data_IF_371471395808
#
_entry.id   IF_371471395808
#
_cell.length_a   1.000
_cell.length_b   1.000
_cell.length_c   1.000
_cell.angle_alpha   90.00
_cell.angle_beta   90.00
_cell.angle_gamma   90.00
#
_symmetry.space_group_name_H-M   'P 1'
#
loop_
_entity.id
_entity.type
_entity.pdbx_description
1 polymer ?
#
# COMPACT_ATOMS: atom_id res chain seq x y z
N UNK A 1 20.71 -8.95 -6.16
CA UNK A 1 21.10 -9.78 -5.76
C UNK A 1 19.85 -10.48 -5.09
N UNK A 2 19.99 -11.97 -5.27
CA UNK A 2 18.53 -12.74 -4.56
C UNK A 2 19.24 -13.09 -2.80
N UNK A 3 18.46 -12.30 -2.39
CA UNK A 3 18.84 -12.53 -0.69
C UNK A 3 18.78 -13.79 -0.11
N UNK A 4 17.82 -15.11 -0.78
CA UNK A 4 17.94 -16.28 -0.11
C UNK A 4 19.51 -16.82 -0.60
N UNK A 5 19.99 -16.05 -1.59
CA UNK A 5 21.60 -16.97 -2.08
C UNK A 5 22.27 -16.53 -1.20
N UNK A 6 22.37 -15.12 -0.74
CA UNK A 6 23.23 -14.28 0.67
C UNK A 6 22.97 -14.89 1.67
N UNK A 7 21.78 -15.40 2.11
CA UNK A 7 21.27 -15.67 3.80
C UNK A 7 22.09 -17.39 3.32
N UNK A 8 21.69 -17.89 2.41
CA UNK A 8 22.51 -19.59 2.43
C UNK A 8 23.91 -19.25 2.57
N UNK A 9 24.91 -18.17 1.45
CA UNK A 9 26.05 -17.80 1.53
C UNK A 9 26.64 -17.24 2.76
N UNK A 10 26.33 -16.60 3.38
CA UNK A 10 26.55 -16.20 5.01
C UNK A 10 26.86 -17.52 5.96
N UNK A 11 25.77 -18.33 6.18
CA UNK A 11 26.39 -19.61 6.77
C UNK A 11 27.28 -20.70 6.33
N UNK A 12 27.96 -20.09 4.80
CA UNK A 12 29.35 -20.47 4.38
C UNK A 12 30.46 -19.58 4.87
N UNK A 13 30.30 -18.15 5.01
CA UNK A 13 31.30 -17.36 5.39
C UNK A 13 30.79 -16.07 6.24
N UNK A 14 31.39 -15.98 7.46
CA UNK A 14 31.35 -14.65 7.97
C UNK A 14 31.73 -12.78 7.28
N UNK A 15 32.61 -13.28 6.20
CA UNK A 15 32.54 -12.13 5.64
C UNK A 15 31.22 -11.63 4.59
N UNK A 16 30.77 -12.46 4.64
CA UNK A 16 29.29 -12.33 3.52
C UNK A 16 28.20 -11.71 4.58
N UNK A 17 28.37 -11.93 5.85
CA UNK A 17 27.55 -11.40 6.64
C UNK A 17 27.85 -10.07 7.04
N UNK A 18 29.23 -9.50 6.99
CA UNK A 18 29.13 -8.00 7.00
C UNK A 18 28.79 -7.03 5.50
N UNK A 19 28.95 -8.09 4.69
CA UNK A 19 28.24 -7.39 3.27
C UNK A 19 26.78 -6.99 2.99
N UNK A 20 25.95 -7.54 3.67
CA UNK A 20 24.50 -7.31 3.49
C UNK A 20 23.98 -6.49 4.98
N UNK A 21 25.18 -6.44 5.96
CA UNK A 21 24.62 -5.47 7.38
C UNK A 21 24.71 -3.90 6.95
N UNK A 22 25.94 -3.64 5.92
CA UNK A 22 25.77 -2.33 5.38
C UNK A 22 24.30 -1.92 4.18
N UNK A 23 23.35 -3.18 3.41
CA UNK A 23 23.09 -2.59 2.58
C UNK A 23 21.54 -1.68 3.32
N UNK A 24 21.11 -0.91 2.83
CA UNK A 24 19.84 0.01 3.43
C UNK A 24 18.91 -0.12 2.82
N UNK A 25 18.43 -0.99 1.66
CA UNK A 25 17.49 -1.61 0.72
C UNK A 25 17.73 -3.29 1.17
N UNK A 26 17.16 -4.06 1.56
CA UNK A 26 17.03 -5.37 1.97
C UNK A 26 15.64 -6.10 1.00
N UNK A 27 15.69 -6.82 0.15
CA UNK A 27 14.40 -7.81 -0.62
C UNK A 27 14.57 -9.17 -0.38
N UNK A 28 13.27 -9.89 -0.02
CA UNK A 28 13.06 -11.17 0.08
C UNK A 28 11.91 -11.63 -0.56
N UNK A 29 12.43 -12.70 -1.55
CA UNK A 29 11.75 -13.11 -2.18
C UNK A 29 11.11 -14.53 -1.21
N UNK A 30 9.69 -14.81 -1.60
CA UNK A 30 8.96 -15.86 -0.82
C UNK A 30 8.60 -16.83 -1.79
N UNK A 31 8.98 -16.76 -2.71
CA UNK A 31 8.66 -18.09 -3.53
C UNK A 31 9.24 -19.68 -3.42
N UNK A 32 8.18 -20.40 -3.01
CA UNK A 32 8.60 -21.52 -2.61
C UNK A 32 8.49 -22.12 -4.05
N UNK A 33 9.87 -22.89 -4.79
CA UNK A 33 9.89 -23.09 -5.65
C UNK A 33 8.71 -24.94 -6.22
N UNK A 34 8.22 -24.63 -7.58
CA UNK A 34 7.52 -25.41 -7.75
C UNK A 34 7.66 -27.40 -7.84
N UNK A 35 7.33 -27.80 -6.57
CA UNK A 35 7.55 -29.29 -5.96
C UNK A 35 5.71 -29.61 -6.45
N UNK A 36 5.64 -30.54 -7.32
CA UNK A 36 4.21 -30.58 -7.47
C UNK A 36 3.42 -31.81 -6.56
N UNK A 37 4.51 -31.29 -4.73
CA UNK A 37 3.51 -32.22 -3.83
C UNK A 37 2.92 -31.82 -3.09
N UNK A 38 1.53 -31.81 -2.95
CA UNK A 38 0.69 -30.80 -1.63
C UNK A 38 0.67 -31.33 -0.70
N UNK A 39 1.60 -32.13 -0.12
CA UNK A 39 2.30 -32.55 0.98
C UNK A 39 3.16 -31.80 1.80
N UNK A 40 3.84 -31.52 0.74
CA UNK A 40 5.26 -30.38 0.66
C UNK A 40 4.60 -28.93 1.11
N UNK A 41 3.28 -28.81 0.62
CA UNK A 41 3.16 -27.40 0.33
C UNK A 41 2.90 -26.98 1.62
N UNK A 42 2.29 -27.69 2.30
CA UNK A 42 1.86 -27.18 3.58
C UNK A 42 2.97 -26.51 4.71
N UNK A 43 3.95 -28.15 4.60
CA UNK A 43 4.98 -27.38 5.29
C UNK A 43 6.06 -26.39 5.02
N UNK A 44 6.15 -26.48 3.54
CA UNK A 44 6.68 -25.36 3.19
C UNK A 44 6.47 -24.34 3.62
N UNK A 45 4.47 -23.95 3.80
CA UNK A 45 3.71 -22.94 4.37
C UNK A 45 3.87 -22.22 5.86
N UNK A 46 4.38 -22.85 6.20
CA UNK A 46 4.41 -22.99 8.05
C UNK A 46 6.06 -22.67 8.25
N UNK A 47 6.98 -22.86 6.98
CA UNK A 47 8.31 -22.49 6.73
C UNK A 47 7.88 -20.78 6.55
N UNK A 48 7.70 -20.59 5.23
CA UNK A 48 7.59 -19.29 5.13
C UNK A 48 7.16 -18.02 6.21
N UNK A 49 5.91 -18.25 6.72
CA UNK A 49 5.43 -17.78 7.47
C UNK A 49 6.18 -17.16 8.97
N UNK A 50 7.38 -18.20 9.03
CA UNK A 50 8.43 -18.14 10.40
C UNK A 50 8.98 -17.38 9.50
N UNK A 51 9.99 -17.89 8.19
CA UNK A 51 10.99 -16.94 7.41
C UNK A 51 10.91 -15.78 7.40
N UNK A 52 9.62 -15.30 7.16
CA UNK A 52 8.88 -14.14 6.64
C UNK A 52 8.91 -12.98 8.33
N UNK A 53 8.55 -13.59 9.26
CA UNK A 53 8.85 -13.15 10.64
C UNK A 53 10.25 -12.82 10.47
N UNK A 54 11.08 -13.84 10.85
CA UNK A 54 12.53 -13.56 11.20
C UNK A 54 13.66 -12.72 10.22
N UNK A 55 12.73 -12.59 8.93
CA UNK A 55 13.34 -11.74 8.19
C UNK A 55 12.82 -10.17 8.52
N UNK A 56 11.62 -10.03 9.01
CA UNK A 56 11.19 -9.01 9.28
C UNK A 56 11.69 -8.69 10.16
N UNK A 57 11.98 -8.96 11.56
CA UNK A 57 12.67 -8.65 12.42
C UNK A 57 14.19 -8.63 12.73
N UNK A 58 14.73 -9.24 11.47
CA UNK A 58 16.54 -8.99 10.45
C UNK A 58 16.76 -7.38 10.54
N UNK A 59 15.78 -7.26 9.39
CA UNK A 59 15.32 -5.87 8.63
C UNK A 59 15.28 -4.64 9.83
N UNK A 60 14.26 -5.34 10.71
CA UNK A 60 13.91 -4.23 11.75
C UNK A 60 14.93 -3.62 12.70
N UNK A 61 15.74 -5.09 13.71
CA UNK A 61 17.16 -5.21 14.19
C UNK A 61 18.32 -4.07 13.34
N UNK A 62 18.58 -4.04 12.50
CA UNK A 62 19.37 -3.60 11.70
C UNK A 62 18.82 -1.61 10.76
N UNK A 63 17.91 -1.43 11.00
CA UNK A 63 17.61 -0.55 10.85
C UNK A 63 17.92 0.27 9.24
N UNK A 64 17.49 -1.00 8.61
CA UNK A 64 17.19 -0.82 7.13
C UNK A 64 16.20 0.57 6.85
N UNK A 65 16.76 0.94 5.72
CA UNK A 65 16.01 2.04 5.60
C UNK A 65 14.33 1.64 4.46
N UNK A 66 15.13 0.48 3.51
CA UNK A 66 14.00 0.36 2.82
C UNK A 66 13.95 -1.34 2.57
N UNK A 67 13.00 -1.84 2.96
CA UNK A 67 12.38 -3.11 3.12
C UNK A 67 10.79 -3.65 1.62
N UNK A 68 11.51 -4.56 0.91
CA UNK A 68 10.93 -5.50 -0.08
C UNK A 68 10.50 -6.71 0.16
N UNK A 69 9.09 -7.10 0.27
CA UNK A 69 8.88 -8.60 0.58
C UNK A 69 7.69 -9.09 -1.18
N UNK A 70 8.20 -9.94 -1.81
CA UNK A 70 7.65 -10.73 -3.11
C UNK A 70 7.15 -11.50 -2.85
N UNK A 71 6.31 -12.27 -3.59
CA UNK A 71 5.79 -13.51 -3.69
C UNK A 71 5.02 -13.89 -4.91
N UNK A 72 5.36 -14.85 -5.59
CA UNK A 72 4.61 -14.56 -7.04
C UNK A 72 3.40 -15.81 -6.92
N UNK A 73 3.42 -16.51 -5.43
CA UNK A 73 2.51 -17.18 -5.13
C UNK A 73 1.21 -17.37 -4.39
N UNK A 74 0.20 -17.40 -5.28
CA UNK A 74 -1.07 -17.32 -5.51
C UNK A 74 -2.02 -17.86 -3.90
N UNK A 75 -0.94 -18.77 -3.48
CA UNK A 75 -1.53 -19.69 -2.31
C UNK A 75 -1.17 -19.38 -0.89
N UNK A 76 0.27 -18.42 -0.64
CA UNK A 76 0.41 -18.22 0.52
C UNK A 76 -0.65 -17.51 1.59
N UNK A 77 -0.66 -17.67 2.55
CA UNK A 77 -1.67 -17.28 3.71
C UNK A 77 -1.30 -15.79 3.75
N UNK A 78 -2.50 -15.54 4.21
CA UNK A 78 -2.65 -13.57 4.36
C UNK A 78 -1.72 -12.96 5.31
N UNK A 79 -0.66 -12.11 4.99
CA UNK A 79 0.70 -12.15 5.52
C UNK A 79 0.16 -10.90 6.34
N UNK A 80 0.33 -11.59 8.45
CA UNK A 80 0.42 -10.48 8.97
C UNK A 80 1.74 -9.85 9.76
N UNK A 81 1.50 -8.21 9.21
CA UNK A 81 2.91 -7.57 9.12
C UNK A 81 2.60 -7.13 10.79
N UNK A 82 4.02 -7.51 11.56
CA UNK A 82 3.91 -7.34 12.65
C UNK A 82 4.12 -5.40 13.25
N UNK A 83 3.46 -5.29 14.09
CA UNK A 83 3.99 -3.53 15.04
C UNK A 83 4.36 -3.23 14.15
N UNK A 84 5.86 -3.99 15.04
CA UNK A 84 7.09 -3.12 15.17
C UNK A 84 7.96 -2.73 13.79
N UNK A 85 7.45 -2.97 12.90
CA UNK A 85 7.79 -3.06 11.23
C UNK A 85 7.81 -1.37 11.25
N UNK A 86 6.25 -1.04 11.53
CA UNK A 86 5.61 0.20 11.53
C UNK A 86 6.12 1.40 12.62
N UNK A 87 6.90 0.62 13.58
CA UNK A 87 7.67 2.10 14.40
C UNK A 87 9.68 1.77 14.23
N UNK A 88 10.00 1.12 13.30
CA UNK A 88 11.48 1.01 12.79
C UNK A 88 11.56 2.45 11.58
N UNK A 89 13.13 2.22 11.71
CA UNK A 89 13.50 3.54 10.96
C UNK A 89 13.17 2.91 10.00
N UNK A 90 12.86 1.75 9.01
CA UNK A 90 12.10 1.71 7.94
C UNK A 90 11.39 3.20 7.21
N UNK A 91 11.88 3.25 6.18
CA UNK A 91 11.09 5.07 5.16
C UNK A 91 10.59 4.43 4.04
N UNK A 92 10.73 2.65 3.50
CA UNK A 92 10.38 2.52 1.91
C UNK A 92 9.94 1.26 2.24
N UNK A 93 8.31 0.63 2.76
CA UNK A 93 7.89 -0.62 2.68
C UNK A 93 7.48 -0.83 1.45
N UNK A 94 7.60 -2.01 0.74
CA UNK A 94 6.85 -2.85 -0.20
C UNK A 94 6.43 -4.18 0.01
N UNK A 95 5.30 -4.14 0.08
CA UNK A 95 4.64 -5.94 -0.02
C UNK A 95 3.83 -6.53 -1.29
N UNK A 96 4.32 -7.11 -1.97
CA UNK A 96 3.79 -7.67 -2.99
C UNK A 96 3.11 -9.36 -3.01
N UNK A 97 2.23 -9.50 -1.70
CA UNK A 97 1.66 -10.40 -1.40
C UNK A 97 0.37 -10.31 -0.78
N UNK A 98 -0.14 -11.05 -0.85
CA UNK A 98 -1.09 -11.19 0.26
C UNK A 98 -1.42 -10.63 1.72
N UNK A 99 -1.89 -9.46 2.13
CA UNK A 99 -2.15 -8.82 3.53
C UNK A 99 -3.07 -8.49 3.78
N UNK A 100 -3.33 -8.45 5.30
CA UNK A 100 -4.11 -7.62 6.14
C UNK A 100 -3.25 -6.39 6.27
N UNK A 101 -4.31 -4.97 5.53
CA UNK A 101 -4.22 -4.19 6.08
C UNK A 101 -4.42 -3.60 7.67
N UNK A 102 -2.98 -3.77 8.38
CA UNK A 102 -2.99 -3.19 9.35
C UNK A 102 -3.40 -1.52 9.94
N UNK A 103 -3.88 -1.61 11.22
CA UNK A 103 -4.00 -0.08 11.62
C UNK A 103 -2.81 0.96 12.22
N UNK A 104 -1.83 -0.48 12.67
CA UNK A 104 -0.86 0.30 13.13
C UNK A 104 0.24 0.90 12.50
N UNK A 105 -0.10 0.80 10.58
CA UNK A 105 0.68 1.81 9.75
C UNK A 105 0.53 3.30 10.08
N UNK A 106 -0.41 3.16 10.28
CA UNK A 106 -0.93 5.26 10.83
C UNK A 106 -0.29 5.67 12.14
N UNK A 107 0.68 4.32 12.86
CA UNK A 107 1.52 4.92 13.79
C UNK A 107 2.97 4.95 13.62
N UNK A 108 3.28 4.95 11.64
CA UNK A 108 4.74 5.34 11.21
C UNK A 108 5.22 6.61 11.52
N UNK A 109 6.03 7.16 12.20
CA UNK A 109 7.08 8.14 11.54
C UNK A 109 7.94 8.00 10.88
N UNK A 110 8.53 6.84 10.18
CA UNK A 110 9.29 6.83 9.49
C UNK A 110 8.92 6.72 7.85
N UNK A 111 8.02 6.21 7.87
CA UNK A 111 7.66 5.48 6.50
C UNK A 111 7.02 6.47 5.53
N UNK A 112 7.91 7.03 4.65
CA UNK A 112 7.06 7.95 3.49
C UNK A 112 6.61 7.44 2.06
N UNK A 113 7.15 6.05 1.87
CA UNK A 113 6.62 5.33 0.88
C UNK A 113 5.97 4.31 1.23
N UNK A 114 5.10 3.88 0.58
CA UNK A 114 4.34 2.05 1.33
C UNK A 114 3.67 1.81 -0.32
N UNK A 115 4.37 0.86 -0.73
CA UNK A 115 3.26 0.29 -1.70
C UNK A 115 3.09 -1.51 -1.02
N UNK A 116 1.68 -1.73 -0.92
CA UNK A 116 1.00 -2.97 -0.95
C UNK A 116 0.52 -3.27 -2.67
N UNK A 117 0.59 -4.56 -2.63
CA UNK A 117 -0.49 -5.45 -3.61
C UNK A 117 -0.86 -6.36 -3.00
N UNK A 118 -1.88 -6.24 -4.07
CA UNK A 118 -3.15 -8.09 -2.66
C UNK A 118 -3.08 -7.65 -1.20
N UNK A 119 -4.03 -6.63 -1.56
CA UNK A 119 -4.17 -6.00 -0.02
C UNK A 119 -5.97 -6.51 0.51
N UNK A 120 -6.24 -7.02 1.27
CA UNK A 120 -7.61 -7.33 2.11
C UNK A 120 -7.36 -5.72 2.99
N UNK A 121 -8.12 -5.46 2.88
CA UNK A 121 -8.77 -3.94 3.91
C UNK A 121 -9.73 -4.63 5.37
N UNK A 122 -8.89 -3.70 6.38
CA UNK A 122 -9.89 -4.18 7.82
C UNK A 122 -11.21 -4.32 7.54
N UNK A 123 -12.44 -5.00 8.27
CA UNK A 123 -13.21 -4.13 8.76
C UNK A 123 -13.34 -3.09 9.30
N UNK A 124 -14.61 -2.10 8.66
CA UNK A 124 -14.81 -0.99 8.36
C UNK A 124 -15.35 -0.73 9.93
N UNK A 125 -15.63 0.73 10.51
CA UNK A 125 -16.18 0.89 11.63
C UNK A 125 -17.39 0.56 11.79
N UNK A 126 -18.44 1.27 12.94
CA UNK A 126 -20.04 1.46 12.52
C UNK A 126 -20.34 1.72 11.62
N UNK A 127 -20.05 2.62 10.76
CA UNK A 127 -20.60 3.13 9.38
C UNK A 127 -19.49 2.61 8.54
N UNK A 128 -19.28 1.44 8.16
CA UNK A 128 -18.32 0.69 7.29
C UNK A 128 -17.16 1.32 6.55
N UNK A 129 -16.77 2.31 7.55
CA UNK A 129 -16.15 3.25 6.71
C UNK A 129 -14.37 2.74 7.47
N UNK A 130 -13.41 2.38 6.32
CA UNK A 130 -11.46 2.30 7.02
C UNK A 130 -11.36 3.13 6.66
N UNK A 131 -9.97 3.92 7.43
CA UNK A 131 -9.92 5.45 7.56
C UNK A 131 -7.91 4.88 8.00
N UNK A 132 -7.43 5.41 6.89
CA UNK A 132 -6.11 5.25 6.68
C UNK A 132 -5.02 6.69 6.97
N UNK A 133 -4.54 6.81 8.28
CA UNK A 133 -4.22 8.41 8.47
C UNK A 133 -2.49 8.18 8.99
N UNK A 134 -2.05 8.22 7.63
CA UNK A 134 -0.49 9.07 8.13
C UNK A 134 0.14 10.22 7.59
N UNK A 135 0.89 10.25 9.06
CA UNK A 135 1.36 11.51 9.06
C UNK A 135 2.45 12.61 8.40
N UNK A 136 3.37 11.27 8.08
CA UNK A 136 4.82 11.37 7.39
C UNK A 136 4.88 10.96 5.80
N UNK A 137 3.46 10.40 5.40
CA UNK A 137 3.63 9.26 4.14
C UNK A 137 3.14 10.06 3.00
N UNK A 138 4.53 10.17 1.78
CA UNK A 138 4.93 10.91 0.85
C UNK A 138 3.81 10.11 -0.74
N UNK A 139 4.03 8.95 -0.45
CA UNK A 139 3.90 8.08 -1.46
C UNK A 139 3.22 6.84 -1.22
N UNK A 140 1.64 6.43 -1.54
CA UNK A 140 1.08 5.40 -1.31
C UNK A 140 0.53 4.50 -2.76
N UNK A 141 0.43 3.05 -2.49
CA UNK A 141 0.50 2.76 -3.57
C UNK A 141 -0.33 0.97 -2.87
N UNK A 142 -1.60 1.05 -3.40
CA UNK A 142 -2.62 -0.31 -3.14
C UNK A 142 -2.80 -0.47 -4.29
N UNK A 143 -2.69 -1.75 -4.29
CA UNK A 143 -3.12 -2.32 -5.70
C UNK A 143 -3.47 -3.52 -5.36
N UNK A 144 -4.64 -3.98 -6.07
CA UNK A 144 -5.58 -4.90 -6.10
C UNK A 144 -6.22 -5.21 -4.73
N UNK A 145 -6.53 -4.07 -4.11
CA UNK A 145 -6.89 -4.20 -2.49
C UNK A 145 -8.48 -4.81 -2.95
N UNK A 146 -8.97 -5.70 -1.96
CA UNK A 146 -10.30 -6.26 -1.72
C UNK A 146 -10.71 -5.87 -0.41
N UNK A 147 -12.16 -5.30 0.07
CA UNK A 147 -13.15 -4.93 0.86
C UNK A 147 -14.21 -5.42 1.09
N UNK A 148 -14.49 -6.38 1.08
CA UNK A 148 -15.46 -6.91 1.59
C UNK A 148 -16.57 -6.78 2.61
N UNK A 149 -17.88 -5.81 2.67
CA UNK A 149 -18.30 -4.91 3.64
C UNK A 149 -17.93 -3.59 3.92
N UNK A 150 -16.88 -3.16 3.35
CA UNK A 150 -16.23 -1.56 3.38
C UNK A 150 -17.07 -1.08 2.28
N UNK A 151 -18.02 0.07 2.50
CA UNK A 151 -18.70 1.49 2.17
C UNK A 151 -17.78 2.61 1.35
N UNK A 152 -16.57 2.53 2.53
CA UNK A 152 -16.35 4.46 2.33
C UNK A 152 -14.50 3.35 3.02
N UNK A 153 -13.71 3.84 2.00
CA UNK A 153 -12.17 3.80 2.41
C UNK A 153 -12.00 5.51 2.25
N UNK A 154 -11.18 5.77 3.55
CA UNK A 154 -10.82 7.26 3.61
C UNK A 154 -9.36 7.38 3.77
N UNK A 155 -8.49 8.02 3.42
CA UNK A 155 -7.37 8.39 3.20
C UNK A 155 -7.07 10.04 3.38
N UNK A 156 -6.28 9.81 4.65
CA UNK A 156 -5.40 11.25 5.26
C UNK A 156 -4.28 11.03 5.57
N UNK A 157 -3.62 12.04 4.63
CA UNK A 157 -2.22 11.85 4.56
C UNK A 157 -2.04 13.41 4.31
N UNK A 158 -1.46 14.26 4.84
CA UNK A 158 -1.01 15.82 4.13
C UNK A 158 0.39 16.06 3.66
N UNK A 159 0.80 14.64 4.12
CA UNK A 159 2.25 14.98 3.24
C UNK A 159 2.51 13.98 1.76
N UNK A 160 1.09 13.32 1.53
CA UNK A 160 1.09 13.30 0.22
C UNK A 160 1.14 13.56 -0.90
N UNK A 161 1.96 13.27 -2.16
CA UNK A 161 1.95 13.66 -2.87
C UNK A 161 2.00 12.72 -3.86
N UNK A 162 1.56 11.56 -4.33
CA UNK A 162 1.23 10.34 -4.86
C UNK A 162 0.49 9.26 -4.57
N UNK A 163 -0.55 9.06 -5.23
CA UNK A 163 -1.71 8.29 -4.55
C UNK A 163 -1.69 7.10 -5.81
N UNK A 164 -1.43 5.78 -5.69
CA UNK A 164 -2.30 4.64 -6.81
C UNK A 164 -3.15 3.80 -5.72
N UNK A 165 -4.28 3.80 -6.91
CA UNK A 165 -5.40 2.60 -5.97
C UNK A 165 -5.88 1.77 -6.73
N UNK A 166 -5.52 0.55 -6.90
CA UNK A 166 -6.30 -0.09 -7.91
C UNK A 166 -7.48 -1.56 -7.43
N UNK A 167 -8.64 -1.19 -7.50
CA UNK A 167 -9.31 -2.76 -6.70
C UNK A 167 -9.13 -3.74 -7.56
N UNK A 168 -9.39 -4.94 -7.30
CA UNK A 168 -10.13 -6.10 -7.99
C UNK A 168 -11.47 -6.28 -7.67
N UNK A 169 -12.72 -5.54 -7.07
CA UNK A 169 -13.94 -5.80 -6.81
C UNK A 169 -14.44 -4.81 -7.78
N UNK A 170 -15.44 -5.36 -8.06
CA UNK A 170 -16.58 -5.15 -8.50
C UNK A 170 -17.67 -4.04 -7.37
N UNK A 171 -17.46 -4.31 -6.35
CA UNK A 171 -18.56 -3.61 -5.88
C UNK A 171 -18.26 -2.55 -5.38
N UNK A 172 -19.15 -1.03 -5.53
CA UNK A 172 -19.44 0.08 -4.98
C UNK A 172 -18.65 0.29 -4.04
N UNK A 173 -17.96 1.17 -4.26
CA UNK A 173 -16.93 1.60 -3.05
C UNK A 173 -16.63 3.44 -3.14
N UNK A 174 -16.93 4.03 -1.85
CA UNK A 174 -16.42 5.49 -1.65
C UNK A 174 -15.08 5.89 -1.30
N UNK A 175 -14.30 6.48 -2.12
CA UNK A 175 -12.84 7.01 -1.86
C UNK A 175 -12.50 7.88 -1.54
N UNK A 176 -12.71 8.50 -0.33
CA UNK A 176 -12.64 9.97 0.72
C UNK A 176 -10.92 10.02 0.42
N UNK A 177 -10.39 11.28 -0.70
CA UNK A 177 -8.87 11.81 -0.39
C UNK A 177 -8.87 13.50 1.06
N UNK A 178 -7.98 13.42 1.93
CA UNK A 178 -8.21 14.50 2.57
C UNK A 178 -6.50 14.86 2.31
N UNK A 179 -5.42 14.45 1.50
CA UNK A 179 -4.35 14.76 1.22
C UNK A 179 -4.05 15.90 0.17
N UNK A 180 -4.10 17.66 0.98
CA UNK A 180 -3.95 18.94 0.05
C UNK A 180 -3.10 18.91 -0.91
N UNK A 181 -1.60 18.36 -0.63
CA UNK A 181 -0.65 18.43 -1.34
C UNK A 181 -0.16 17.46 -2.01
N UNK A 182 -1.06 16.45 -2.58
CA UNK A 182 -1.35 15.55 -4.03
C UNK A 182 -1.00 16.38 -5.40
N UNK A 183 -0.23 15.68 -5.85
CA UNK A 183 0.21 15.89 -7.22
C UNK A 183 -0.10 15.38 -8.25
N UNK A 184 -0.24 13.73 -7.71
CA UNK A 184 -0.35 12.43 -8.52
C UNK A 184 -1.53 11.36 -7.92
N UNK A 185 -2.64 11.03 -8.91
CA UNK A 185 -3.46 10.22 -8.65
C UNK A 185 -3.94 9.25 -9.33
N UNK A 186 -3.92 8.22 -9.04
CA UNK A 186 -4.09 6.70 -10.29
C UNK A 186 -4.92 6.20 -9.52
N UNK A 187 -6.68 5.88 -9.86
CA UNK A 187 -7.58 4.95 -9.49
C UNK A 187 -7.81 4.19 -10.12
N UNK A 188 -8.09 3.34 -10.23
CA UNK A 188 -8.90 1.80 -11.31
C UNK A 188 -8.89 0.70 -10.73
N UNK A 189 -9.31 -0.81 -11.38
CA UNK A 189 -10.01 -1.21 -11.09
C UNK A 189 -10.81 -2.31 -12.26
N UNK A 190 -11.74 -3.36 -11.80
CA UNK A 190 -13.19 -3.90 -12.44
C UNK A 190 -13.97 -2.39 -12.55
N UNK A 191 -13.99 -1.40 -12.36
CA UNK A 191 -14.86 -0.50 -13.22
C UNK A 191 -16.09 -0.93 -12.94
N UNK A 192 -16.92 -0.79 -11.59
CA UNK A 192 -18.94 -0.37 -11.48
C UNK A 192 -18.97 0.86 -12.47
N UNK A 193 -19.75 0.92 -13.32
CA UNK A 193 -20.12 2.49 -13.84
C UNK A 193 -20.92 3.49 -12.48
N UNK A 194 -20.63 2.66 -11.09
CA UNK A 194 -21.17 4.12 -10.14
C UNK A 194 -20.14 4.72 -9.46
N UNK A 195 -19.03 4.04 -9.47
CA UNK A 195 -17.68 4.67 -8.55
C UNK A 195 -17.74 5.86 -8.36
N UNK A 196 -17.73 5.99 -6.86
CA UNK A 196 -17.37 7.82 -6.53
C UNK A 196 -16.40 7.73 -5.64
N UNK A 197 -15.30 8.88 -6.46
CA UNK A 197 -14.22 9.46 -5.55
C UNK A 197 -14.60 10.51 -5.21
N UNK A 198 -14.29 11.10 -3.86
CA UNK A 198 -14.47 12.56 -3.33
C UNK A 198 -13.30 13.08 -2.73
N UNK A 199 -12.97 14.29 -3.51
CA UNK A 199 -12.17 14.59 -3.19
C UNK A 199 -12.02 15.58 -1.94
N UNK A 200 -11.25 15.88 -1.01
CA UNK A 200 -11.48 17.41 0.02
C UNK A 200 -10.83 17.88 -0.68
N UNK A 201 -11.08 19.24 -1.25
CA UNK A 201 -10.85 20.26 -1.68
C UNK A 201 -10.30 21.24 -0.29
N UNK A 202 -8.78 21.87 -0.60
CA UNK A 202 -7.76 22.29 0.00
C UNK A 202 -8.76 23.86 0.45
N UNK A 203 -9.18 24.28 1.59
CA UNK A 203 -9.41 24.76 2.06
C UNK A 203 -9.02 26.92 1.59
N UNK A 204 -9.56 27.22 0.54
CA UNK A 204 -9.44 28.64 0.07
C UNK A 204 -9.61 29.20 1.04
N UNK A 205 -8.49 30.06 1.86
CA UNK A 205 -8.69 30.41 3.56
C UNK A 205 -9.26 31.59 4.07
N UNK A 206 -10.11 31.99 2.81
CA UNK A 206 -11.06 33.25 2.80
C UNK A 206 -12.90 33.18 3.39
N UNK A 207 -13.11 31.98 3.45
CA UNK A 207 -15.01 32.08 3.97
C UNK A 207 -14.84 30.62 4.88
N UNK A 208 -14.85 31.40 5.52
CA UNK A 208 -16.40 30.09 6.70
C UNK A 208 -15.72 28.92 7.59
N UNK A 209 -15.28 29.18 8.61
CA UNK A 209 -14.31 27.83 9.68
C UNK A 209 -15.20 26.58 9.40
N UNK A 210 -16.72 26.70 9.44
CA UNK A 210 -17.20 25.32 9.64
C UNK A 210 -17.75 24.04 8.29
N UNK A 211 -17.72 24.20 7.30
CA UNK A 211 -17.87 23.50 6.62
C UNK A 211 -17.10 23.08 5.04
N UNK A 212 -15.78 22.21 5.29
CA UNK A 212 -15.43 21.90 3.93
C UNK A 212 -16.17 21.62 2.83
N UNK A 213 -15.82 22.03 1.42
CA UNK A 213 -16.65 21.42 0.48
C UNK A 213 -15.57 20.21 -0.35
N UNK A 214 -16.92 19.31 -0.50
CA UNK A 214 -15.95 18.17 -0.84
C UNK A 214 -16.17 18.27 -2.62
N UNK A 215 -15.56 17.66 -3.14
CA UNK A 215 -15.63 17.52 -4.91
C UNK A 215 -16.08 16.01 -4.92
N UNK A 216 -16.97 15.48 -5.63
CA UNK A 216 -17.28 14.37 -5.92
C UNK A 216 -16.79 13.99 -7.38
N UNK A 217 -16.40 13.15 -7.72
CA UNK A 217 -15.70 12.77 -9.31
C UNK A 217 -16.42 11.35 -9.45
N UNK A 218 -17.02 11.29 -10.24
CA UNK A 218 -17.69 10.08 -10.64
C UNK A 218 -16.76 8.86 -11.58
N UNK A 219 -16.40 7.70 -11.56
CA UNK A 219 -15.53 7.46 -12.18
C UNK A 219 -15.87 7.41 -14.03
N UNK A 220 -17.08 7.39 -13.85
CA UNK A 220 -18.30 6.76 -15.04
C UNK A 220 -17.71 8.00 -15.99
N UNK A 221 -17.75 8.88 -15.51
CA UNK A 221 -16.94 10.42 -16.15
C UNK A 221 -15.52 10.74 -16.86
N UNK A 222 -14.36 9.69 -15.95
CA UNK A 222 -13.15 9.96 -16.81
C UNK A 222 -12.79 9.08 -17.78
N UNK A 223 -13.56 8.45 -18.36
CA UNK A 223 -13.53 8.15 -19.62
C UNK A 223 -12.31 6.94 -20.03
N UNK A 224 -13.31 6.10 -20.68
CA UNK A 224 -12.32 4.71 -20.63
C UNK A 224 -10.91 4.82 -21.25
N UNK A 225 -9.88 4.71 -20.75
CA UNK A 225 -8.92 4.85 -21.15
C UNK A 225 -7.54 6.03 -21.32
N UNK A 226 -8.26 7.21 -21.09
CA UNK A 226 -7.87 8.46 -21.09
C UNK A 226 -7.29 9.32 -19.80
N UNK A 227 -5.93 9.61 -19.19
CA UNK A 227 -5.84 10.09 -18.70
C UNK A 227 -6.39 11.38 -18.02
N UNK A 228 -7.47 11.19 -17.36
CA UNK A 228 -8.07 12.64 -16.95
C UNK A 228 -8.05 13.66 -16.15
N UNK A 229 -7.24 14.39 -16.34
CA UNK A 229 -6.34 15.52 -15.84
C UNK A 229 -7.15 16.60 -15.33
N UNK A 230 -7.65 16.52 -14.07
CA UNK A 230 -8.58 17.54 -13.56
C UNK A 230 -8.17 19.01 -12.79
N UNK A 231 -8.41 19.73 -13.95
CA UNK A 231 -8.07 21.11 -12.95
C UNK A 231 -9.21 21.64 -11.59
N UNK A 232 -8.03 21.96 -10.16
CA UNK A 232 -8.93 22.55 -9.05
C UNK A 232 -9.08 23.55 -9.76
N UNK A 233 -10.01 24.23 -9.06
CA UNK A 233 -10.81 25.76 -9.74
C UNK A 233 -10.40 27.03 -8.46
N UNK A 234 -9.29 27.02 -7.07
CA UNK A 234 -8.78 27.52 -6.42
C UNK A 234 -7.33 28.32 -6.90
N UNK A 235 -7.24 29.68 -6.90
CA UNK A 235 -5.79 29.55 -7.35
C UNK A 235 -4.54 29.54 -6.95
N UNK A 236 -5.10 28.70 -6.21
CA UNK A 236 -3.45 27.94 -5.51
C UNK A 236 -3.65 26.41 -6.24
N UNK A 237 -4.14 26.16 -7.33
CA UNK A 237 -4.43 24.82 -7.62
C UNK A 237 -3.10 24.20 -8.75
N UNK A 238 -2.48 22.98 -7.80
CA UNK A 238 -1.64 22.10 -8.49
C UNK A 238 -2.78 21.30 -9.57
N UNK A 239 -2.12 21.05 -11.03
CA UNK A 239 -2.54 20.34 -11.83
C UNK A 239 -2.78 18.83 -10.97
N UNK A 240 -3.84 18.60 -10.81
CA UNK A 240 -4.02 17.04 -10.53
C UNK A 240 -3.93 15.87 -11.58
N UNK A 241 -3.01 15.52 -12.01
CA UNK A 241 -2.57 14.43 -12.69
C UNK A 241 -3.49 13.10 -12.29
N UNK A 242 -4.98 12.93 -12.76
CA UNK A 242 -5.50 11.76 -12.55
C UNK A 242 -5.18 10.48 -13.72
N UNK A 243 -5.17 9.39 -13.36
CA UNK A 243 -4.75 8.05 -14.39
C UNK A 243 -6.22 7.75 -14.43
N UNK A 244 -6.73 7.34 -15.43
CA UNK A 244 -7.38 5.95 -14.97
C UNK A 244 -7.39 4.25 -15.60
N UNK A 245 -6.87 3.47 -14.87
CA UNK A 245 -6.84 2.19 -15.43
C UNK A 245 -8.11 1.44 -15.44
N UNK A 246 -7.81 0.88 -16.64
CA UNK A 246 -9.20 0.29 -16.89
C UNK A 246 -8.10 -1.12 -17.12
N UNK A 247 -8.68 -2.30 -15.84
CA UNK A 247 -7.75 -3.76 -16.57
C UNK A 247 -8.81 -3.90 -17.49
N UNK A 248 -8.25 -4.42 -18.39
CA UNK A 248 -8.92 -5.64 -19.38
C UNK A 248 -8.87 -6.97 -19.53
#
# INVERSE_FOLDING_TARGET
MDMKLVVQTCVLSKRWNSLWSSTPYLSFDMNVGDDDDYGIYFDKYILVESHVYSWLLVAIKRDVQELCLESDIDVIPILKLPYNLFTSGITKFVCKSDTLMSMSMCTSKSIKSLHLEEVTLPKGNSDAEVILSCPVLEDLFIKYFNYENVKCFTISALRLHKLELLSRNYNEITIKICSPNLTSLKCGGYISRQQALVIKEPFCASQCPHHGTWRQIRMKDMGGGVQTVIHTTCAAARVLKIIDITLQ
#
